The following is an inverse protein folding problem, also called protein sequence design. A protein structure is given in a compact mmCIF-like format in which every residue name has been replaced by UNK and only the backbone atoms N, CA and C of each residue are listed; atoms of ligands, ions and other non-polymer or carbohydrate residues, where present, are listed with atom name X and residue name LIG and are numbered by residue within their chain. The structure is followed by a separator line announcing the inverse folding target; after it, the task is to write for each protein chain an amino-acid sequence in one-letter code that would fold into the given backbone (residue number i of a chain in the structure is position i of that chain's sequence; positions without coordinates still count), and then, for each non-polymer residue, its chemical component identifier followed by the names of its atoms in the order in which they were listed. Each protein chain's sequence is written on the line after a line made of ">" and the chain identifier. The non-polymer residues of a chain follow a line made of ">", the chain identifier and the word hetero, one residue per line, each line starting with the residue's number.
data_IF_759784621958
#
_entry.id   IF_759784621958
#
_cell.length_a   1.000
_cell.length_b   1.000
_cell.length_c   1.000
_cell.angle_alpha   90.00
_cell.angle_beta   90.00
_cell.angle_gamma   90.00
#
_symmetry.space_group_name_H-M   'P 1'
#
loop_
_entity.id
_entity.type
_entity.pdbx_description
1 polymer ?
#
# COMPACT_ATOMS: atom_id res chain seq x y z
N UNK A 1 3.46 38.43 18.78
CA UNK A 1 2.57 38.26 19.81
C UNK A 1 2.09 37.02 18.84
N UNK A 2 2.21 35.51 19.79
CA UNK A 2 1.50 35.44 20.76
C UNK A 2 0.31 34.61 20.23
N UNK A 3 -0.78 33.88 20.75
CA UNK A 3 -1.60 33.05 20.14
C UNK A 3 -2.83 33.82 20.16
N UNK A 4 -3.53 34.25 19.20
CA UNK A 4 -4.76 34.83 19.15
C UNK A 4 -5.99 33.91 19.16
N UNK A 5 -6.87 34.72 20.04
CA UNK A 5 -7.97 33.43 20.25
C UNK A 5 -9.05 33.41 19.23
N UNK A 6 -9.86 32.11 19.18
CA UNK A 6 -11.17 32.03 18.52
C UNK A 6 -11.42 32.66 17.55
N UNK A 7 -12.02 32.51 16.33
CA UNK A 7 -12.72 33.05 15.42
C UNK A 7 -12.45 33.21 14.08
N UNK A 8 -13.45 32.69 13.29
CA UNK A 8 -13.07 31.69 12.12
C UNK A 8 -12.46 32.48 11.15
N UNK A 9 -11.65 31.80 10.50
CA UNK A 9 -10.45 32.77 9.63
C UNK A 9 -10.02 31.93 9.11
N UNK A 10 -9.82 31.97 7.52
CA UNK A 10 -8.93 32.04 6.34
C UNK A 10 -7.71 30.78 6.83
N UNK A 11 -7.30 29.92 6.04
CA UNK A 11 -5.90 29.02 5.92
C UNK A 11 -5.08 30.19 5.92
N UNK A 12 -4.22 30.34 7.22
CA UNK A 12 -2.95 30.77 7.00
C UNK A 12 -1.74 29.78 7.40
N UNK A 13 -1.16 29.72 6.13
CA UNK A 13 -0.20 29.13 5.76
C UNK A 13 0.86 29.67 6.89
N UNK A 14 1.35 28.51 8.25
CA UNK A 14 1.94 28.92 8.95
C UNK A 14 3.59 28.26 8.40
N UNK A 15 4.78 29.28 8.74
CA UNK A 15 5.68 29.22 8.58
C UNK A 15 6.00 28.15 9.13
N UNK A 16 6.83 26.73 8.61
CA UNK A 16 6.66 25.82 9.61
C UNK A 16 8.50 25.53 9.92
N UNK A 17 9.67 26.57 8.93
CA UNK A 17 10.54 26.31 8.99
C UNK A 17 11.43 26.44 10.41
N UNK A 18 11.09 26.97 11.39
CA UNK A 18 11.32 27.02 12.45
C UNK A 18 11.47 26.07 13.23
N UNK A 19 10.26 25.18 13.54
CA UNK A 19 10.48 23.75 13.53
C UNK A 19 11.28 22.55 13.23
N UNK A 20 10.95 23.09 11.62
CA UNK A 20 11.82 21.75 10.96
C UNK A 20 13.69 21.98 11.46
N UNK A 21 13.81 23.35 11.44
CA UNK A 21 15.27 23.72 11.55
C UNK A 21 15.52 23.30 13.33
N UNK A 22 14.98 22.91 14.00
CA UNK A 22 15.15 22.38 15.12
C UNK A 22 15.69 21.48 15.43
N UNK A 23 16.97 21.09 16.35
CA UNK A 23 18.06 20.43 16.58
C UNK A 23 17.51 18.78 16.63
N UNK A 24 16.07 18.49 17.00
CA UNK A 24 15.39 17.11 16.54
C UNK A 24 15.40 17.09 15.43
N UNK A 25 15.81 17.92 13.99
CA UNK A 25 15.62 17.23 12.84
C UNK A 25 17.06 17.85 12.33
N UNK A 26 18.35 17.65 13.19
CA UNK A 26 20.04 18.22 12.31
C UNK A 26 19.75 16.56 11.96
N UNK A 27 20.57 16.69 10.72
CA UNK A 27 21.10 15.67 9.98
C UNK A 27 19.89 15.33 9.01
N UNK A 28 18.39 14.98 8.66
CA UNK A 28 17.33 15.14 8.63
C UNK A 28 17.05 15.56 6.97
N UNK A 29 17.09 15.10 6.18
CA UNK A 29 17.29 15.31 4.48
C UNK A 29 15.54 15.54 4.11
N UNK A 30 15.39 16.94 4.31
CA UNK A 30 13.92 17.55 4.69
C UNK A 30 13.52 18.57 3.13
N UNK A 31 13.54 17.81 2.21
CA UNK A 31 13.88 17.34 0.87
C UNK A 31 12.10 17.77 0.39
N UNK A 32 11.31 18.93 0.72
CA UNK A 32 9.81 18.91 0.55
C UNK A 32 9.35 18.54 -1.10
N UNK A 33 10.07 19.34 -1.98
CA UNK A 33 10.18 19.00 -3.71
C UNK A 33 10.73 18.12 -4.51
N UNK A 34 10.95 16.72 -4.61
CA UNK A 34 11.71 15.80 -5.42
C UNK A 34 12.13 16.08 -6.94
N UNK A 35 12.70 16.13 -7.61
CA UNK A 35 13.10 16.30 -9.33
C UNK A 35 11.88 15.83 -9.99
N UNK A 36 11.53 16.38 -10.82
CA UNK A 36 10.24 15.65 -11.67
C UNK A 36 10.78 14.67 -12.67
N UNK A 37 10.89 13.79 -12.52
CA UNK A 37 11.29 12.35 -13.38
C UNK A 37 10.65 11.70 -13.37
N UNK A 38 10.19 10.94 -14.78
CA UNK A 38 8.77 10.01 -15.03
C UNK A 38 9.54 9.29 -16.18
N UNK A 39 9.94 7.95 -16.10
CA UNK A 39 10.22 7.22 -17.28
C UNK A 39 9.21 6.54 -17.59
N UNK A 40 8.60 6.31 -19.17
CA UNK A 40 7.80 5.68 -19.40
C UNK A 40 7.62 4.31 -19.11
N UNK A 41 7.13 3.48 -18.56
CA UNK A 41 7.17 1.72 -18.66
C UNK A 41 6.85 1.22 -20.45
N UNK A 42 7.58 0.28 -20.79
CA UNK A 42 7.37 -0.33 -22.26
C UNK A 42 5.46 -0.73 -21.91
N UNK A 43 4.86 -0.74 -22.99
CA UNK A 43 3.45 -1.06 -23.14
C UNK A 43 3.16 -2.48 -22.93
N UNK A 44 4.20 -3.14 -23.00
CA UNK A 44 4.11 -4.43 -22.69
C UNK A 44 4.35 -4.89 -21.53
N UNK A 45 4.95 -3.95 -20.72
CA UNK A 45 4.95 -4.56 -19.77
C UNK A 45 3.81 -4.20 -18.48
N UNK A 46 3.13 -2.91 -18.81
CA UNK A 46 1.69 -2.32 -18.36
C UNK A 46 0.64 -3.76 -18.00
N UNK A 47 0.57 -3.35 -16.46
CA UNK A 47 -1.10 -3.94 -16.45
C UNK A 47 -0.82 -5.59 -16.51
N UNK A 48 0.45 -5.90 -15.91
CA UNK A 48 1.12 -7.44 -16.15
C UNK A 48 1.68 -7.57 -15.04
N UNK A 49 1.18 -9.24 -14.84
CA UNK A 49 2.28 -10.04 -13.39
C UNK A 49 3.01 -10.66 -13.73
N UNK A 50 4.07 -10.45 -13.75
CA UNK A 50 5.39 -11.50 -13.69
C UNK A 50 5.59 -12.28 -12.74
N UNK A 51 5.96 -13.74 -13.63
CA UNK A 51 6.23 -15.07 -12.73
C UNK A 51 7.70 -15.15 -12.75
N UNK A 52 8.25 -14.07 -11.83
CA UNK A 52 9.52 -14.11 -11.14
C UNK A 52 9.90 -13.71 -9.92
N UNK A 53 11.13 -13.55 -9.56
CA UNK A 53 11.53 -12.72 -8.34
C UNK A 53 11.64 -11.39 -8.49
N UNK A 54 10.99 -10.80 -7.36
CA UNK A 54 11.32 -9.08 -7.76
C UNK A 54 12.62 -8.32 -7.06
N UNK A 55 13.72 -9.32 -6.91
CA UNK A 55 14.61 -8.95 -6.43
C UNK A 55 15.82 -8.74 -7.57
N UNK A 56 15.20 -8.43 -8.75
CA UNK A 56 15.31 -7.87 -10.24
C UNK A 56 14.14 -7.18 -11.13
N UNK A 57 14.09 -6.18 -11.30
CA UNK A 57 12.73 -5.30 -12.21
C UNK A 57 13.49 -5.22 -13.48
N UNK A 58 13.85 -6.12 -14.12
CA UNK A 58 14.34 -5.61 -14.94
C UNK A 58 13.56 -5.04 -16.30
N UNK A 59 12.36 -5.23 -16.33
CA UNK A 59 11.02 -4.76 -16.97
C UNK A 59 10.58 -3.44 -16.84
N UNK A 60 11.06 -2.59 -15.78
CA UNK A 60 10.94 -1.44 -15.09
C UNK A 60 12.16 -1.10 -15.34
N UNK A 61 11.77 0.56 -16.00
CA UNK A 61 13.20 1.61 -15.60
C UNK A 61 13.32 2.29 -14.38
N UNK A 62 14.27 3.06 -14.63
CA UNK A 62 14.21 3.64 -13.22
C UNK A 62 13.19 5.03 -13.35
N UNK A 63 12.39 5.38 -11.94
CA UNK A 63 11.63 6.45 -12.02
C UNK A 63 10.70 6.48 -12.81
N UNK A 64 9.63 4.88 -13.05
CA UNK A 64 8.67 4.45 -13.81
C UNK A 64 7.40 4.07 -12.92
N UNK A 65 7.69 3.56 -11.84
CA UNK A 65 6.41 3.61 -11.15
C UNK A 65 6.03 4.72 -10.00
N UNK A 66 4.76 4.73 -9.47
CA UNK A 66 4.06 5.56 -8.79
C UNK A 66 3.91 5.49 -7.12
N UNK A 67 3.76 4.40 -7.00
CA UNK A 67 2.94 3.79 -5.62
C UNK A 67 3.66 2.40 -5.41
N UNK A 68 4.36 2.24 -4.45
CA UNK A 68 3.94 0.53 -4.67
C UNK A 68 3.60 0.42 -3.45
N UNK A 69 2.27 -0.46 -2.87
CA UNK A 69 1.72 -1.14 -2.09
C UNK A 69 1.92 -2.86 -1.84
N UNK A 70 2.25 -3.13 -1.10
CA UNK A 70 2.48 -4.74 -0.85
C UNK A 70 2.51 -5.11 0.62
N UNK A 71 2.39 -6.21 0.74
CA UNK A 71 2.29 -7.23 2.17
C UNK A 71 3.72 -8.54 2.06
N UNK A 72 4.63 -8.47 2.22
CA UNK A 72 5.81 -9.32 2.01
C UNK A 72 5.05 -10.65 2.98
N UNK A 73 5.98 -11.74 2.64
CA UNK A 73 5.93 -12.88 2.98
C UNK A 73 6.29 -12.58 4.93
N UNK A 74 5.24 -13.33 5.12
CA UNK A 74 6.17 -13.45 6.65
C UNK A 74 6.70 -14.27 7.31
N UNK A 75 6.84 -15.13 6.63
CA UNK A 75 8.25 -15.88 6.94
C UNK A 75 7.51 -16.61 8.50
N UNK A 76 6.48 -17.27 8.68
CA UNK A 76 5.59 -17.91 9.43
C UNK A 76 5.06 -19.30 9.16
N UNK A 77 5.45 -20.60 8.64
CA UNK A 77 5.79 -21.12 8.53
C UNK A 77 4.53 -21.92 8.26
N UNK A 78 3.70 -21.47 7.30
CA UNK A 78 2.54 -21.80 6.50
C UNK A 78 3.08 -22.37 5.14
N UNK A 79 2.56 -23.61 4.32
CA UNK A 79 2.77 -24.44 3.41
C UNK A 79 3.80 -23.92 2.79
N UNK A 80 4.06 -22.24 2.37
CA UNK A 80 4.66 -21.73 1.19
C UNK A 80 6.08 -20.95 1.84
N UNK A 81 5.77 -20.67 3.38
CA UNK A 81 6.87 -19.76 3.86
C UNK A 81 8.18 -20.62 3.50
N UNK A 82 9.67 -19.94 3.08
CA UNK A 82 10.49 -20.67 3.32
C UNK A 82 10.83 -20.30 5.30
N UNK A 83 12.21 -21.32 5.54
CA UNK A 83 12.30 -21.35 6.53
C UNK A 83 13.55 -20.48 6.92
N UNK A 84 13.92 -19.33 6.52
CA UNK A 84 14.36 -18.19 6.53
C UNK A 84 14.47 -17.75 8.25
N UNK A 85 15.75 -17.10 7.92
CA UNK A 85 16.19 -16.55 9.10
C UNK A 85 15.81 -15.21 9.26
N UNK A 86 15.66 -13.98 10.55
CA UNK A 86 15.97 -12.96 10.42
C UNK A 86 16.60 -11.86 9.72
N UNK A 87 18.14 -12.25 9.88
CA UNK A 87 18.83 -11.85 8.70
C UNK A 87 18.35 -11.98 7.27
N UNK A 88 17.66 -13.12 6.72
CA UNK A 88 17.42 -13.65 5.56
C UNK A 88 16.69 -13.19 5.26
N UNK A 89 15.83 -12.98 6.08
CA UNK A 89 14.31 -12.14 5.84
C UNK A 89 14.51 -11.22 5.52
N UNK A 90 15.52 -10.19 6.22
CA UNK A 90 15.77 -8.73 5.58
C UNK A 90 16.38 -8.75 4.87
N UNK A 91 17.56 -9.54 4.74
CA UNK A 91 18.29 -9.63 3.31
C UNK A 91 17.01 -9.47 1.87
N UNK A 92 16.15 -10.60 2.04
CA UNK A 92 14.85 -10.55 1.15
C UNK A 92 14.75 -9.32 0.98
N UNK A 93 13.80 -8.46 2.00
CA UNK A 93 13.27 -7.74 1.75
C UNK A 93 13.75 -6.35 0.66
N UNK A 94 15.49 -6.40 1.61
CA UNK A 94 16.51 -5.24 1.58
C UNK A 94 16.41 -5.21 -0.16
N UNK A 95 16.75 -6.19 -1.17
CA UNK A 95 16.46 -6.05 -2.20
C UNK A 95 15.89 -6.16 -2.91
N UNK A 96 14.67 -6.74 -2.54
CA UNK A 96 12.83 -5.99 -3.31
C UNK A 96 12.89 -4.59 -2.68
N UNK A 97 12.87 -3.88 -2.32
CA UNK A 97 13.19 -2.47 -1.55
C UNK A 97 13.97 -1.61 -2.24
N UNK A 98 15.11 -2.15 -2.39
CA UNK A 98 16.24 -1.79 -3.08
C UNK A 98 15.48 -1.27 -4.71
N UNK A 99 15.58 -2.42 -5.45
CA UNK A 99 14.65 -2.04 -6.46
C UNK A 99 13.22 -1.54 -7.10
N UNK A 100 12.40 -1.53 -5.72
CA UNK A 100 11.34 -0.69 -5.40
C UNK A 100 11.96 0.77 -5.53
N UNK A 101 12.77 1.22 -4.84
CA UNK A 101 13.83 2.44 -4.45
C UNK A 101 14.11 2.87 -6.09
N UNK A 102 14.93 2.14 -6.89
CA UNK A 102 15.10 2.37 -8.24
C UNK A 102 13.91 2.92 -9.00
N UNK A 103 13.13 2.40 -9.19
CA UNK A 103 11.90 2.38 -10.09
C UNK A 103 10.99 3.34 -9.87
N UNK A 104 10.74 3.59 -8.28
CA UNK A 104 9.83 4.97 -7.89
C UNK A 104 10.19 5.83 -8.72
N UNK A 105 9.43 6.49 -9.20
CA UNK A 105 9.73 8.16 -9.14
C UNK A 105 10.13 9.04 -7.83
N UNK A 106 10.76 10.19 -8.24
CA UNK A 106 10.87 11.08 -6.79
C UNK A 106 9.35 11.36 -6.12
N UNK A 107 9.61 11.25 -5.32
CA UNK A 107 8.33 11.77 -4.41
C UNK A 107 7.06 11.08 -4.72
N UNK A 108 7.25 9.74 -5.31
CA UNK A 108 6.52 8.24 -4.86
C UNK A 108 6.31 7.89 -3.93
N UNK A 109 5.65 7.32 -3.53
CA UNK A 109 4.84 6.67 -2.03
C UNK A 109 5.55 4.75 -1.95
N UNK A 110 6.14 4.69 -1.08
CA UNK A 110 5.96 3.21 -0.28
C UNK A 110 5.28 2.84 0.68
N UNK A 111 4.42 1.91 0.44
CA UNK A 111 3.77 1.53 1.41
C UNK A 111 3.31 -0.08 1.84
N UNK A 112 3.93 -0.42 3.00
CA UNK A 112 4.13 -2.05 3.43
C UNK A 112 3.76 -2.28 4.62
N UNK A 113 2.27 -3.26 4.24
CA UNK A 113 1.33 -3.57 5.37
C UNK A 113 2.69 -4.82 6.03
N UNK A 114 2.46 -4.57 7.60
CA UNK A 114 3.48 -5.73 7.86
C UNK A 114 2.53 -5.83 9.80
N UNK A 115 2.72 -7.28 9.99
CA UNK A 115 2.46 -7.92 10.91
C UNK A 115 3.79 -7.94 11.95
N UNK A 116 3.77 -7.30 13.25
CA UNK A 116 4.40 -8.17 14.28
C UNK A 116 4.52 -9.55 14.78
N UNK A 117 5.55 -10.06 15.11
CA UNK A 117 5.41 -11.70 15.07
C UNK A 117 5.71 -12.01 16.42
N UNK A 118 5.90 -13.23 16.90
CA UNK A 118 6.10 -13.81 18.05
C UNK A 118 5.21 -12.90 19.65
N UNK A 119 5.56 -13.79 20.75
CA UNK A 119 5.16 -13.85 21.84
C UNK A 119 6.21 -13.56 23.36
N UNK A 120 7.04 -14.63 22.71
CA UNK A 120 8.19 -15.07 23.33
C UNK A 120 9.55 -15.37 22.30
N UNK A 121 10.13 -14.53 22.52
CA UNK A 121 10.07 -13.06 22.25
C UNK A 121 9.11 -12.51 21.39
N UNK A 122 8.48 -11.21 21.62
CA UNK A 122 7.94 -10.59 20.56
C UNK A 122 9.04 -9.78 19.41
N UNK A 123 8.63 -9.89 18.29
CA UNK A 123 9.65 -9.19 17.07
C UNK A 123 8.43 -8.58 16.31
N UNK A 124 9.55 -7.17 16.39
CA UNK A 124 8.65 -5.79 16.49
C UNK A 124 9.43 -5.84 14.62
N UNK A 125 8.63 -6.54 13.83
CA UNK A 125 9.08 -6.37 12.59
C UNK A 125 8.93 -5.28 11.66
N UNK A 126 7.94 -4.32 12.18
CA UNK A 126 7.51 -3.18 11.53
C UNK A 126 8.98 -1.97 12.02
N UNK A 127 9.79 -2.35 12.77
CA UNK A 127 10.71 -1.22 13.39
C UNK A 127 11.86 -1.78 12.47
N UNK A 128 12.13 -2.75 12.29
CA UNK A 128 13.22 -3.52 11.62
C UNK A 128 13.23 -3.31 9.89
N UNK A 129 11.93 -2.93 9.90
CA UNK A 129 11.29 -2.66 8.21
C UNK A 129 11.46 -1.21 8.19
N UNK A 130 11.56 -0.52 8.79
CA UNK A 130 11.65 0.94 9.10
C UNK A 130 12.95 1.52 8.96
N UNK A 131 13.79 0.80 9.54
CA UNK A 131 15.37 0.66 9.90
C UNK A 131 15.91 0.28 8.14
N UNK A 132 15.52 -1.08 7.80
CA UNK A 132 16.04 -0.89 6.46
C UNK A 132 15.49 -0.01 5.43
N UNK A 133 14.13 0.01 5.33
CA UNK A 133 14.08 1.29 4.31
C UNK A 133 14.77 2.78 4.62
N UNK A 134 15.02 3.10 5.58
CA UNK A 134 15.93 4.55 5.81
C UNK A 134 17.01 4.19 5.05
N UNK A 135 18.16 3.04 5.34
CA UNK A 135 19.38 2.98 5.00
C UNK A 135 19.28 2.72 3.46
N UNK A 136 18.39 2.73 2.89
CA UNK A 136 17.98 2.65 1.60
C UNK A 136 17.85 3.85 0.88
N UNK A 137 17.70 5.36 1.85
CA UNK A 137 17.49 6.50 1.75
C UNK A 137 15.32 6.70 1.43
N UNK A 138 14.79 5.55 1.72
CA UNK A 138 13.25 6.46 1.81
C UNK A 138 13.03 6.95 3.08
N UNK A 139 12.57 8.03 2.77
CA UNK A 139 11.80 9.53 3.80
C UNK A 139 10.45 8.63 4.11
N UNK A 140 10.69 8.10 5.54
CA UNK A 140 9.47 7.57 6.18
C UNK A 140 8.47 9.24 6.88
N UNK A 141 6.94 8.98 6.05
CA UNK A 141 6.01 9.86 5.84
C UNK A 141 5.05 9.48 7.34
N UNK A 142 5.19 8.15 7.90
CA UNK A 142 3.87 8.05 8.83
C UNK A 142 3.92 6.25 8.94
N UNK A 143 3.03 5.96 9.90
CA UNK A 143 2.34 4.83 9.35
C UNK A 143 0.78 4.91 10.05
N UNK A 144 -0.21 3.77 9.57
CA UNK A 144 -1.56 3.67 9.50
C UNK A 144 -1.66 2.39 10.66
N UNK A 145 -1.98 2.70 11.70
CA UNK A 145 -2.57 1.37 12.27
C UNK A 145 -3.72 0.61 11.94
N UNK A 146 -3.66 0.16 11.26
CA UNK A 146 -4.89 -0.80 10.66
C UNK A 146 -5.67 -2.06 11.56
N UNK A 147 -6.67 -1.76 12.19
CA UNK A 147 -7.13 -2.42 13.33
C UNK A 147 -8.67 -3.46 13.03
N UNK A 148 -7.71 -4.94 12.72
CA UNK A 148 -8.59 -5.80 12.30
C UNK A 148 -9.67 -6.05 12.92
N UNK A 149 -9.69 -5.55 14.35
CA UNK A 149 -11.04 -6.13 15.40
C UNK A 149 -11.74 -5.97 15.11
N UNK A 150 -12.61 -5.51 13.80
CA UNK A 150 -14.03 -5.42 13.44
C UNK A 150 -14.34 -6.41 13.40
N UNK A 151 -14.00 -7.66 13.15
CA UNK A 151 -14.17 -8.70 12.69
C UNK A 151 -12.89 -10.40 13.30
N UNK A 152 -12.26 -10.09 14.05
CA UNK A 152 -11.15 -10.27 14.71
C UNK A 152 -12.12 -11.47 16.00
N UNK A 153 -12.15 -12.97 15.68
CA UNK A 153 -12.76 -14.14 16.76
C UNK A 153 -12.01 -13.35 17.81
N UNK A 154 -12.77 -13.66 19.46
CA UNK A 154 -12.24 -13.57 20.27
C UNK A 154 -10.77 -14.27 20.66
N UNK A 155 -9.69 -13.48 20.20
CA UNK A 155 -8.02 -14.25 20.83
C UNK A 155 -7.90 -14.58 21.75
N UNK A 156 -8.50 -15.90 22.50
CA UNK A 156 -7.77 -16.57 23.97
C UNK A 156 -6.75 -16.87 24.12
N UNK A 157 -5.63 -16.15 23.31
CA UNK A 157 -4.24 -15.82 23.94
C UNK A 157 -3.87 -14.92 24.68
N UNK A 158 -4.27 -15.12 25.85
CA UNK A 158 -4.14 -14.23 27.17
C UNK A 158 -3.06 -14.43 27.69
N UNK A 159 -1.87 -15.31 27.51
CA UNK A 159 -1.17 -16.04 28.62
C UNK A 159 -1.30 -16.04 29.90
N UNK A 160 -1.10 -15.85 31.09
CA UNK A 160 -1.74 -15.94 32.43
C UNK A 160 -2.74 -15.87 32.84
N UNK A 161 -4.30 -16.65 32.36
CA UNK A 161 -5.43 -15.57 32.70
C UNK A 161 -5.72 -15.28 33.81
N UNK A 162 -6.47 -13.77 33.62
CA UNK A 162 -6.84 -13.37 35.30
C UNK A 162 -5.20 -12.60 36.13
N UNK A 163 -4.68 -12.90 35.70
CA UNK A 163 -3.22 -12.53 36.17
C UNK A 163 -2.01 -12.48 35.80
N UNK A 164 -1.18 -11.41 37.03
CA UNK A 164 -0.38 -10.29 36.70
C UNK A 164 1.18 -11.46 36.45
N UNK A 165 1.04 -12.67 36.61
CA UNK A 165 2.25 -13.06 36.72
C UNK A 165 2.55 -13.02 34.82
N UNK A 166 1.91 -13.09 33.36
CA UNK A 166 2.24 -13.09 32.60
C UNK A 166 0.98 -13.09 31.33
N UNK A 167 0.45 -11.92 31.41
CA UNK A 167 -0.67 -11.57 31.14
C UNK A 167 -0.20 -11.68 29.20
N UNK A 168 -0.57 -11.75 28.28
CA UNK A 168 -0.24 -11.57 26.78
C UNK A 168 -1.09 -10.18 25.98
N UNK A 169 -1.06 -9.35 25.60
CA UNK A 169 -1.04 -8.75 24.49
C UNK A 169 -1.98 -9.31 23.40
N UNK A 170 -3.06 -9.48 22.80
CA UNK A 170 -3.62 -9.28 21.72
C UNK A 170 -3.43 -8.98 20.87
N UNK A 171 -2.90 -9.07 19.25
CA UNK A 171 -2.52 -8.17 18.27
C UNK A 171 -3.39 -8.24 17.60
N UNK A 172 -4.48 -7.30 17.52
CA UNK A 172 -5.25 -6.82 16.35
C UNK A 172 -5.29 -5.84 15.34
N UNK A 173 -4.25 -5.51 15.45
CA UNK A 173 -3.77 -4.54 14.30
C UNK A 173 -2.42 -5.10 13.54
N UNK A 174 -2.48 -4.40 11.96
CA UNK A 174 -0.99 -4.50 11.57
C UNK A 174 -0.63 -3.14 11.43
N UNK A 175 0.40 -3.25 10.99
CA UNK A 175 1.31 -1.53 10.43
C UNK A 175 1.11 -1.20 9.02
N UNK A 176 0.71 0.26 8.52
CA UNK A 176 0.92 -0.07 6.73
C UNK A 176 1.59 1.34 7.32
N UNK A 177 3.26 0.81 7.02
CA UNK A 177 4.04 1.53 6.89
C UNK A 177 4.04 2.68 5.69
N UNK A 178 4.64 4.03 5.94
CA UNK A 178 4.72 4.69 4.45
C UNK A 178 5.58 5.49 4.35
N UNK A 179 6.28 5.33 3.43
CA UNK A 179 7.75 5.90 2.97
C UNK A 179 7.34 7.04 1.85
N UNK A 180 8.45 8.33 1.15
CA UNK A 180 8.55 8.62 -0.06
C UNK A 180 10.18 8.37 -0.52
N UNK A 181 10.43 8.81 -1.86
CA UNK A 181 11.83 8.67 -2.28
C UNK A 181 11.77 10.05 -2.28
N UNK A 182 12.78 10.32 -1.87
CA UNK A 182 13.76 11.60 -2.70
C UNK A 182 13.13 13.05 -1.96
N UNK A 183 11.69 13.00 -1.83
CA UNK A 183 10.96 13.94 -1.18
C UNK A 183 9.62 13.74 -1.08
N UNK A 184 9.09 14.47 0.24
CA UNK A 184 8.10 14.36 0.75
C UNK A 184 6.60 14.75 -0.32
N UNK A 185 6.62 15.55 -1.42
CA UNK A 185 6.08 15.81 -2.28
C UNK A 185 6.36 15.58 -3.61
N UNK A 186 5.32 15.59 -4.79
CA UNK A 186 5.63 15.30 -5.93
C UNK A 186 4.54 16.74 -6.48
N UNK A 187 4.92 17.01 -7.65
CA UNK A 187 4.02 18.32 -8.46
C UNK A 187 2.87 17.29 -9.23
N UNK A 188 1.83 18.24 -9.34
CA UNK A 188 0.66 17.15 -10.22
C UNK A 188 0.87 17.33 -11.75
N UNK A 189 0.77 16.04 -12.03
CA UNK A 189 1.64 15.94 -13.01
C UNK A 189 0.42 16.38 -14.26
N UNK A 190 0.48 17.13 -15.22
CA UNK A 190 0.05 17.33 -16.62
C UNK A 190 -1.25 16.51 -16.99
N UNK A 191 -2.12 16.63 -17.52
CA UNK A 191 -3.17 15.06 -17.98
C UNK A 191 -3.90 14.35 -17.11
N UNK A 192 -3.26 14.46 -15.79
CA UNK A 192 -4.17 13.17 -14.83
C UNK A 192 -4.70 14.26 -14.16
N UNK A 193 -5.75 13.56 -13.33
CA UNK A 193 -6.63 14.06 -12.13
C UNK A 193 -6.66 13.03 -11.18
N UNK A 194 -6.69 13.44 -9.68
CA UNK A 194 -6.75 12.79 -8.35
C UNK A 194 -8.51 12.68 -8.61
N UNK A 195 -8.62 11.34 -8.26
CA UNK A 195 -10.33 10.61 -7.63
C UNK A 195 -10.69 10.58 -6.68
N UNK A 196 -10.00 10.84 -5.81
CA UNK A 196 -10.33 10.82 -4.13
C UNK A 196 -11.69 12.09 -3.80
N UNK A 197 -12.48 11.13 -3.30
CA UNK A 197 -13.26 12.66 -2.90
C UNK A 197 -13.12 13.42 -1.45
N UNK A 198 -13.93 14.14 -1.24
CA UNK A 198 -13.94 14.63 -0.10
C UNK A 198 -14.10 13.97 1.83
N UNK A 199 -14.68 13.53 1.05
CA UNK A 199 -15.26 12.26 2.74
C UNK A 199 -14.35 11.26 2.59
N UNK A 200 -13.83 10.39 1.01
CA UNK A 200 -12.62 9.44 1.29
C UNK A 200 -11.10 10.13 1.69
N UNK A 201 -10.82 11.81 1.55
CA UNK A 201 -9.64 12.01 1.91
C UNK A 201 -9.67 12.03 3.51
N UNK A 202 -10.69 13.14 4.11
CA UNK A 202 -11.19 13.15 5.61
C UNK A 202 -10.75 12.04 5.77
N UNK A 203 -11.04 10.84 5.65
CA UNK A 203 -12.03 9.26 6.67
C UNK A 203 -9.96 8.89 6.30
N UNK A 204 -9.36 8.44 5.10
CA UNK A 204 -8.16 8.11 4.63
C UNK A 204 -6.79 8.56 5.13
N UNK A 205 -7.07 9.81 5.53
CA UNK A 205 -5.90 10.92 6.11
C UNK A 205 -5.74 10.48 7.94
N UNK A 206 -6.66 9.86 7.85
CA UNK A 206 -6.77 9.16 9.92
C UNK A 206 -5.95 8.18 9.95
N UNK A 207 -5.02 8.28 11.33
CA UNK A 207 -3.95 7.40 11.15
C UNK A 207 -4.42 5.94 11.67
N UNK A 208 -5.26 6.07 12.25
CA UNK A 208 -6.38 4.51 12.78
C UNK A 208 -7.47 4.16 11.43
N UNK A 209 -7.19 3.10 10.64
CA UNK A 209 -8.14 2.37 9.61
C UNK A 209 -9.05 1.42 10.62
N UNK A 210 -10.21 1.15 9.91
CA UNK A 210 -11.00 0.30 10.77
C UNK A 210 -11.72 -0.43 9.70
N UNK A 211 -11.01 -1.97 9.66
CA UNK A 211 -11.72 -2.41 8.41
C UNK A 211 -11.89 -4.04 8.18
N UNK A 212 -12.72 -5.04 8.31
CA UNK A 212 -12.25 -6.25 8.39
C UNK A 212 -11.29 -7.00 7.16
N UNK A 213 -10.25 -8.27 7.74
CA UNK A 213 -9.40 -8.99 7.61
C UNK A 213 -10.31 -10.08 6.69
N UNK A 214 -9.61 -9.71 4.96
CA UNK A 214 -10.15 -11.06 4.33
C UNK A 214 -10.31 -12.61 4.52
N UNK A 215 -11.40 -13.38 4.72
CA UNK A 215 -10.98 -14.72 4.86
C UNK A 215 -10.04 -15.51 3.57
N UNK A 216 -9.14 -15.74 4.28
CA UNK A 216 -7.72 -16.55 3.58
C UNK A 216 -9.05 -17.77 2.66
N UNK A 217 -9.84 -18.68 3.09
CA UNK A 217 -10.60 -19.63 2.32
C UNK A 217 -11.53 -19.45 1.11
N UNK A 218 -12.42 -17.88 1.13
CA UNK A 218 -12.49 -17.34 -0.17
C UNK A 218 -11.95 -17.25 -1.35
N UNK A 219 -10.35 -17.12 -1.08
CA UNK A 219 -9.43 -16.33 -1.96
C UNK A 219 -9.00 -17.63 -2.77
N UNK A 220 -8.53 -18.71 -1.79
CA UNK A 220 -7.34 -19.79 -1.85
C UNK A 220 -5.81 -19.13 -1.54
N UNK A 221 -6.03 -18.01 -0.85
CA UNK A 221 -4.69 -17.55 -0.53
C UNK A 221 -4.52 -17.60 0.85
N UNK A 222 -3.31 -17.51 1.37
CA UNK A 222 -3.31 -18.32 2.81
C UNK A 222 -3.34 -16.79 3.68
N UNK A 223 -3.56 -16.01 3.23
CA UNK A 223 -3.03 -14.40 3.93
C UNK A 223 -3.12 -13.31 2.49
N UNK A 224 -4.76 -12.86 2.17
CA UNK A 224 -4.25 -12.09 1.36
C UNK A 224 -4.86 -10.90 2.36
N UNK A 225 -4.25 -9.45 2.02
CA UNK A 225 -5.01 -8.69 3.06
C UNK A 225 -6.53 -7.71 1.95
N UNK A 226 -6.96 -6.92 2.53
CA UNK A 226 -8.55 -6.62 2.42
C UNK A 226 -8.21 -5.63 1.02
N UNK A 227 -9.22 -5.50 -0.12
CA UNK A 227 -8.54 -4.63 -1.24
C UNK A 227 -9.09 -3.48 -1.10
N UNK A 228 -9.72 -2.91 0.67
CA UNK A 228 -9.83 -1.82 1.42
C UNK A 228 -8.36 -1.18 1.66
N UNK A 229 -7.82 -1.80 1.92
CA UNK A 229 -5.82 -1.45 2.33
C UNK A 229 -5.39 -0.98 1.20
N UNK A 230 -4.74 -1.41 -0.32
CA UNK A 230 -4.52 -1.05 -1.36
C UNK A 230 -5.94 0.04 -1.89
N UNK A 231 -6.92 0.17 -2.16
CA UNK A 231 -7.76 0.86 -2.67
C UNK A 231 -7.48 2.65 -1.99
N UNK A 232 -7.50 2.68 -0.37
CA UNK A 232 -7.04 3.69 -0.10
C UNK A 232 -5.93 4.52 -0.35
N UNK A 233 -4.86 3.55 -0.04
CA UNK A 233 -3.70 4.21 -0.54
C UNK A 233 -3.21 4.48 -2.06
N UNK A 234 -4.13 3.89 -2.97
CA UNK A 234 -4.00 4.72 -4.43
C UNK A 234 -4.50 6.06 -4.08
N UNK A 235 -5.58 5.98 -3.98
CA UNK A 235 -6.69 7.10 -3.67
C UNK A 235 -5.98 8.06 -3.56
N UNK A 236 -4.98 8.00 -2.26
CA UNK A 236 -4.13 8.92 -1.54
C UNK A 236 -3.14 9.39 -2.24
N UNK A 237 -2.22 8.76 -2.86
CA UNK A 237 -1.14 8.71 -3.33
C UNK A 237 -0.88 8.86 -4.78
N UNK A 238 -1.83 8.44 -5.72
CA UNK A 238 -2.26 8.83 -6.89
C UNK A 238 -2.92 9.49 -7.83
N UNK A 239 -2.31 10.02 -8.94
CA UNK A 239 -3.39 10.44 -10.08
C UNK A 239 -3.91 9.25 -10.98
N UNK A 240 -5.20 9.38 -11.41
CA UNK A 240 -5.63 8.27 -12.51
C UNK A 240 -4.71 7.93 -13.74
N UNK A 241 -4.28 6.99 -14.54
CA UNK A 241 -3.35 6.06 -15.23
C UNK A 241 -2.31 6.11 -14.46
N UNK A 242 -1.70 6.20 -13.17
CA UNK A 242 -0.75 6.16 -12.78
C UNK A 242 -0.45 4.26 -12.74
N UNK A 243 1.26 4.19 -12.22
CA UNK A 243 1.19 2.77 -12.25
C UNK A 243 1.39 2.41 -10.82
N UNK A 244 0.63 1.59 -10.20
CA UNK A 244 1.15 0.64 -8.99
C UNK A 244 1.78 -0.68 -9.06
N UNK A 245 2.88 -0.70 -8.14
CA UNK A 245 3.76 -2.10 -8.29
C UNK A 245 3.62 -2.70 -6.66
N UNK A 246 3.17 -3.65 -6.95
CA UNK A 246 3.17 -4.76 -6.09
C UNK A 246 4.39 -6.12 -6.25
N UNK A 247 5.54 -5.79 -5.43
CA UNK A 247 6.37 -6.93 -5.70
C UNK A 247 6.38 -8.47 -4.97
N UNK A 248 5.21 -8.19 -4.20
CA UNK A 248 4.89 -10.01 -3.89
C UNK A 248 3.32 -10.20 -3.75
N UNK A 249 3.00 -10.14 -4.87
CA UNK A 249 1.75 -9.64 -5.71
C UNK A 249 0.68 -10.60 -4.71
N UNK A 250 1.21 -11.71 -4.94
CA UNK A 250 0.46 -12.88 -4.54
C UNK A 250 -0.82 -13.52 -5.49
N UNK A 251 -2.34 -12.90 -4.61
CA UNK A 251 -3.55 -13.49 -4.85
C UNK A 251 -3.79 -11.90 -5.60
N UNK A 252 -3.41 -10.85 -6.18
CA UNK A 252 -3.31 -9.76 -7.45
C UNK A 252 -4.39 -8.45 -6.73
N UNK A 253 -4.25 -8.62 -5.27
CA UNK A 253 -5.31 -7.81 -4.30
C UNK A 253 -5.03 -6.36 -4.96
N UNK A 254 -3.64 -5.99 -5.00
CA UNK A 254 -3.55 -5.09 -5.38
C UNK A 254 -3.61 -4.43 -6.83
N UNK A 255 -3.36 -5.10 -7.57
CA UNK A 255 -3.92 -4.98 -9.23
C UNK A 255 -5.17 -4.92 -9.51
N UNK A 256 -5.95 -5.62 -8.75
CA UNK A 256 -7.60 -5.41 -8.65
C UNK A 256 -8.00 -3.83 -8.27
N UNK A 257 -7.24 -3.47 -7.15
CA UNK A 257 -7.46 -2.22 -6.77
C UNK A 257 -7.20 -1.41 -7.43
N UNK A 258 -6.09 -1.12 -8.26
CA UNK A 258 -5.32 -0.45 -9.39
C UNK A 258 -6.16 -0.27 -10.50
N UNK A 259 -6.76 -1.43 -10.82
CA UNK A 259 -7.53 -1.18 -11.77
C UNK A 259 -9.09 -0.52 -11.91
N UNK A 260 -9.68 -1.16 -9.96
CA UNK A 260 -11.14 -0.23 -10.18
C UNK A 260 -10.95 1.19 -9.83
N UNK A 261 -9.77 1.58 -9.58
CA UNK A 261 -9.23 3.16 -9.24
C UNK A 261 -9.04 3.44 -10.71
N UNK A 262 -8.95 3.09 -11.96
CA UNK A 262 -8.66 3.68 -13.21
C UNK A 262 -6.82 4.11 -13.12
N UNK A 263 -6.00 3.27 -12.36
CA UNK A 263 -5.00 2.90 -11.96
C UNK A 263 -4.55 1.67 -12.80
N UNK A 264 -3.36 1.94 -13.59
CA UNK A 264 -2.22 0.84 -13.82
C UNK A 264 -1.37 0.09 -12.90
N UNK A 265 -0.97 -1.76 -13.12
CA UNK A 265 -0.20 -1.97 -12.36
C UNK A 265 0.78 -3.01 -12.44
N UNK A 266 1.73 -3.19 -12.03
CA UNK A 266 2.91 -4.47 -12.53
C UNK A 266 2.66 -4.91 -11.20
N UNK A 267 3.12 -6.49 -10.80
CA UNK A 267 2.69 -7.88 -10.22
C UNK A 267 4.15 -8.37 -10.40
N UNK A 268 4.92 -8.75 -9.01
CA UNK A 268 5.64 -9.63 -9.04
C UNK A 268 4.94 -10.84 -7.97
N UNK A 269 5.32 -12.18 -8.89
CA UNK A 269 5.79 -12.97 -7.38
C UNK A 269 6.29 -13.99 -8.11
N UNK A 270 6.81 -14.93 -7.05
CA UNK A 270 7.80 -16.50 -7.82
C UNK A 270 6.98 -18.08 -7.76
N UNK A 271 6.04 -17.62 -7.36
CA UNK A 271 4.94 -18.58 -7.33
C UNK A 271 4.21 -18.73 -8.60
N UNK A 272 4.43 -19.24 -9.45
CA UNK A 272 3.69 -20.17 -10.42
C UNK A 272 2.04 -20.08 -10.21
N UNK A 273 1.92 -20.55 -9.25
CA UNK A 273 0.46 -20.91 -8.66
C UNK A 273 -0.35 -19.43 -8.09
N UNK A 274 0.88 -18.95 -7.46
CA UNK A 274 -0.20 -17.21 -7.32
C UNK A 274 -0.18 -16.21 -8.19
N UNK A 275 0.34 -16.52 -9.03
CA UNK A 275 0.70 -15.62 -10.28
C UNK A 275 -0.85 -16.10 -11.25
N UNK A 276 -1.25 -17.10 -11.53
CA UNK A 276 -1.81 -17.69 -12.14
C UNK A 276 -3.49 -17.52 -11.25
N UNK A 277 -3.35 -17.76 -10.01
CA UNK A 277 -4.05 -17.05 -8.91
C UNK A 277 -4.51 -15.73 -9.70
N UNK A 278 -3.60 -14.45 -9.49
CA UNK A 278 -3.75 -13.47 -9.59
C UNK A 278 -4.48 -12.91 -11.29
N UNK A 279 -3.37 -13.67 -12.18
CA UNK A 279 -3.99 -13.41 -13.33
C UNK A 279 -5.80 -13.74 -12.99
N UNK A 280 -6.09 -15.00 -13.48
CA UNK A 280 -7.47 -15.38 -12.78
C UNK A 280 -8.59 -14.31 -12.28
N UNK A 281 -8.00 -13.94 -11.13
CA UNK A 281 -8.88 -13.03 -10.51
C UNK A 281 -8.82 -11.58 -11.46
N UNK A 282 -7.73 -11.34 -11.71
CA UNK A 282 -8.24 -9.86 -12.06
C UNK A 282 -8.73 -10.25 -13.61
N UNK A 283 -8.47 -11.01 -14.42
CA UNK A 283 -9.81 -11.82 -15.83
C UNK A 283 -10.83 -11.81 -15.08
N UNK A 284 -11.48 -12.31 -13.95
CA UNK A 284 -12.82 -12.14 -13.75
C UNK A 284 -13.17 -11.11 -12.76
N UNK A 285 -12.28 -9.56 -12.41
CA UNK A 285 -12.68 -8.83 -12.05
C UNK A 285 -13.09 -7.28 -13.88
N UNK A 286 -12.15 -7.85 -14.29
CA UNK A 286 -12.17 -7.60 -16.29
C UNK A 286 -13.69 -7.70 -17.07
N UNK A 287 -14.30 -8.97 -16.61
CA UNK A 287 -14.70 -9.52 -17.44
C UNK A 287 -16.63 -8.90 -16.62
N UNK A 288 -16.60 -8.83 -15.14
CA UNK A 288 -17.53 -8.28 -14.59
C UNK A 288 -17.80 -7.12 -14.44
N UNK A 289 -16.58 -6.25 -14.97
CA UNK A 289 -17.01 -4.75 -15.53
C UNK A 289 -17.76 -4.47 -16.86
N UNK A 290 -17.23 -5.49 -17.87
CA UNK A 290 -17.74 -5.47 -18.94
C UNK A 290 -19.23 -5.90 -19.13
N UNK A 291 -19.51 -6.76 -18.28
CA UNK A 291 -21.02 -7.41 -18.36
C UNK A 291 -21.60 -6.41 -17.48
N UNK A 292 -21.48 -5.24 -16.54
CA UNK A 292 -22.23 -4.39 -15.66
C UNK A 292 -22.37 -3.00 -17.38
N UNK A 293 -21.05 -2.86 -17.60
CA UNK A 293 -21.10 -2.06 -18.57
C UNK A 293 -22.21 -2.16 -19.88
N UNK A 294 -22.38 -3.65 -20.03
CA UNK A 294 -23.72 -3.76 -21.17
C UNK A 294 -24.90 -3.71 -20.51
N UNK A 295 -24.72 -4.43 -19.19
CA UNK A 295 -26.24 -4.19 -18.98
C UNK A 295 -26.77 -2.60 -18.54
N UNK A 296 -25.58 -1.61 -18.29
CA UNK A 296 -25.86 -0.51 -17.96
C UNK A 296 -26.42 0.45 -19.53
N UNK A 297 -25.85 -0.27 -20.91
CA UNK A 297 -26.00 0.49 -22.04
C UNK A 297 -27.89 0.06 -22.59
N UNK A 298 -28.24 -0.97 -22.15
CA UNK A 298 -29.22 -1.99 -22.75
C UNK A 298 -30.44 -1.04 -21.38
N UNK A 299 -30.27 -1.08 -20.65
CA UNK A 299 -31.27 -0.51 -19.68
C UNK A 299 -31.34 0.99 -20.15
N UNK A 300 -30.64 1.88 -20.39
CA UNK A 300 -30.33 3.17 -20.56
C UNK A 300 -31.04 2.89 -22.30
N UNK A 301 -30.61 2.02 -23.77
CA UNK A 301 -31.28 1.61 -24.42
C UNK A 301 -32.91 1.49 -24.55
N UNK A 302 -33.49 0.56 -23.31
CA UNK A 302 -34.75 0.51 -22.95
C UNK A 302 -35.27 1.30 -22.33
N UNK A 303 -34.95 2.27 -21.71
CA UNK A 303 -35.55 3.62 -21.35
C UNK A 303 -35.89 4.57 -22.41
N UNK A 304 -35.33 4.99 -23.52
CA UNK A 304 -35.15 5.42 -24.01
C UNK A 304 -36.10 5.42 -25.21
N UNK A 305 -36.74 3.97 -25.90
CA UNK A 305 -37.88 3.31 -26.11
C UNK A 305 -39.13 3.33 -25.07
N UNK A 306 -38.77 3.51 -24.23
CA UNK A 306 -39.92 3.64 -23.04
C UNK A 306 -40.87 4.70 -23.20
N UNK A 307 -39.63 6.01 -23.60
CA UNK A 307 -40.03 7.64 -22.81
C UNK A 307 -40.34 8.32 -24.30
N UNK A 308 -39.95 7.66 -25.46
CA UNK A 308 -40.43 7.70 -26.98
C UNK A 308 -39.76 9.09 -26.93
N UNK A 309 -37.91 9.00 -26.71
CA UNK A 309 -37.26 10.28 -27.43
C UNK A 309 -36.72 9.00 -28.72
#
# INVERSE_FOLDING_TARGET
>A
SQTSSFGVGTRINHDSSKFYNSKIYAGSNNTYFAQDIEIPIPPENINKVFCKSSEQMTELPDNSVHLMVTSPPYNVGKDYDKNLSMNEYRGLLTKVFKETYRVLVPGGRACVNIANLGRKPYLPIHSYVIEDMQKLGFLMRGEVIWNKASSASQSFAWGSWLSATNPTLRDIHEYILIFSKDGFGRKKPEGRQPTITKEEFMEYTKSIWNFSAERASRIGHPAPFPIDLPYRLIQLYTFEDEVILDPFVGSGTTCIAALKTKRRYVGYDNDQKYCELAERRIEEYLQSQNTLFNQQHENSSQHMIATGI
#
